data_IF_259828780100
#
_entry.id   IF_259828780100
#
_cell.length_a   1.000
_cell.length_b   1.000
_cell.length_c   1.000
_cell.angle_alpha   90.00
_cell.angle_beta   90.00
_cell.angle_gamma   90.00
#
_symmetry.space_group_name_H-M   'P 1'
#
loop_
_entity.id
_entity.type
_entity.pdbx_description
1 polymer ?
#
# COMPACT_ATOMS: atom_id res chain seq x y z
N UNK A 1 -24.08 -1.90 -8.67
CA UNK A 1 -22.75 -2.09 -8.07
C UNK A 1 -22.17 -1.20 -9.33
N UNK A 2 -21.83 0.09 -8.63
CA UNK A 2 -20.87 0.91 -9.49
C UNK A 2 -19.77 0.59 -9.33
N UNK A 3 -18.99 0.57 -10.36
CA UNK A 3 -17.28 0.52 -10.42
C UNK A 3 -16.90 1.98 -10.58
N UNK A 4 -15.72 2.34 -9.68
CA UNK A 4 -15.05 3.52 -10.41
C UNK A 4 -13.66 3.29 -10.74
N UNK A 5 -13.45 3.58 -11.38
CA UNK A 5 -12.80 3.89 -11.90
C UNK A 5 -11.26 5.08 -11.77
N UNK A 6 -9.97 4.58 -11.55
CA UNK A 6 -9.23 5.78 -10.65
C UNK A 6 -8.03 5.66 -12.07
N UNK A 7 -7.76 6.72 -11.99
CA UNK A 7 -6.09 6.85 -12.83
C UNK A 7 -5.37 7.67 -12.12
N UNK A 8 -4.12 7.52 -11.66
CA UNK A 8 -3.05 8.11 -11.51
C UNK A 8 -2.54 9.35 -12.34
N UNK A 9 -2.50 9.51 -13.35
CA UNK A 9 -2.23 10.04 -14.65
C UNK A 9 -3.05 9.88 -15.63
N UNK A 10 -3.82 10.72 -16.53
CA UNK A 10 -4.95 10.07 -17.51
C UNK A 10 -3.78 10.30 -18.82
N UNK A 11 -3.99 9.26 -19.86
CA UNK A 11 -3.27 9.08 -20.82
C UNK A 11 -1.85 8.35 -20.23
N UNK A 12 -1.69 7.69 -19.55
CA UNK A 12 -0.31 6.90 -19.47
C UNK A 12 -0.83 5.36 -19.79
N UNK A 13 0.57 4.59 -19.88
CA UNK A 13 0.49 2.68 -19.59
C UNK A 13 -1.06 2.37 -19.56
N UNK A 14 -1.74 1.89 -19.89
CA UNK A 14 -2.91 0.82 -20.09
C UNK A 14 -4.62 1.57 -20.27
N UNK A 15 -4.25 2.23 -21.07
CA UNK A 15 -5.47 3.44 -21.61
C UNK A 15 -6.53 2.16 -22.87
N UNK A 16 -5.18 1.50 -23.59
CA UNK A 16 -6.16 0.75 -24.34
C UNK A 16 -6.96 -0.33 -23.80
N UNK A 17 -6.25 -0.77 -22.73
CA UNK A 17 -6.73 -2.09 -21.44
C UNK A 17 -8.00 -1.47 -20.78
N UNK A 18 -7.96 -0.17 -20.36
CA UNK A 18 -8.64 0.70 -20.07
C UNK A 18 -10.23 0.39 -20.51
N UNK A 19 -9.44 1.18 -22.14
CA UNK A 19 -11.11 1.45 -22.95
C UNK A 19 -11.52 -0.41 -22.85
N UNK A 20 -10.73 -0.83 -23.13
CA UNK A 20 -11.16 -2.37 -23.51
C UNK A 20 -11.99 -3.05 -22.83
N UNK A 21 -11.68 -2.38 -21.31
CA UNK A 21 -12.30 -3.09 -19.99
C UNK A 21 -13.94 -2.76 -19.87
N UNK A 22 -13.57 -0.96 -20.23
CA UNK A 22 -14.74 -0.44 -19.93
C UNK A 22 -15.79 -1.09 -20.94
N UNK A 23 -15.51 -1.26 -21.90
CA UNK A 23 -16.48 -2.26 -23.24
C UNK A 23 -16.89 -3.22 -22.76
N UNK A 24 -16.16 -4.21 -21.50
CA UNK A 24 -17.16 -5.60 -21.40
C UNK A 24 -17.76 -4.94 -20.28
N UNK A 25 -17.74 -3.73 -19.21
CA UNK A 25 -18.09 -3.42 -17.96
C UNK A 25 -20.09 -3.10 -18.80
N UNK A 26 -19.96 -1.75 -19.89
CA UNK A 26 -21.31 -1.64 -20.67
C UNK A 26 -22.04 -3.15 -21.29
N UNK A 27 -20.93 -3.81 -22.00
CA UNK A 27 -21.45 -5.22 -22.90
C UNK A 27 -22.57 -6.17 -21.43
N UNK A 28 -22.12 -6.07 -20.25
CA UNK A 28 -22.57 -6.54 -19.14
C UNK A 28 -23.36 -6.02 -18.37
N UNK A 29 -23.59 -4.63 -18.42
CA UNK A 29 -24.89 -3.59 -18.04
C UNK A 29 -24.22 -3.38 -16.56
N UNK A 30 -23.09 -2.87 -16.13
CA UNK A 30 -22.50 -3.04 -15.18
C UNK A 30 -21.83 -1.16 -15.13
N UNK A 31 -22.58 -0.56 -14.07
CA UNK A 31 -22.36 0.73 -13.95
C UNK A 31 -20.87 1.33 -13.40
N UNK A 32 -20.32 2.32 -14.37
CA UNK A 32 -19.20 3.01 -13.85
C UNK A 32 -19.17 4.37 -13.84
N UNK A 33 -18.02 5.16 -13.22
CA UNK A 33 -17.76 6.45 -12.84
C UNK A 33 -16.25 6.42 -12.93
N UNK A 34 -15.98 7.50 -13.64
CA UNK A 34 -14.54 8.10 -13.72
C UNK A 34 -14.13 8.86 -12.41
N UNK A 35 -13.07 8.18 -11.49
CA UNK A 35 -12.81 8.65 -10.14
C UNK A 35 -12.15 10.31 -10.13
N UNK A 36 -12.53 10.98 -9.63
CA UNK A 36 -12.14 12.72 -9.73
C UNK A 36 -11.24 12.75 -8.62
N UNK A 37 -10.84 13.71 -8.06
CA UNK A 37 -10.49 14.24 -7.02
C UNK A 37 -11.55 14.31 -6.22
N UNK A 38 -12.67 14.90 -6.16
CA UNK A 38 -13.74 14.34 -5.23
C UNK A 38 -14.02 12.74 -5.38
N UNK A 39 -14.55 12.82 -3.81
CA UNK A 39 -14.79 11.29 -2.96
C UNK A 39 -16.47 11.01 -3.91
N UNK A 40 -16.34 10.58 -4.98
CA UNK A 40 -16.97 9.71 -5.70
C UNK A 40 -17.87 8.52 -5.05
N UNK A 41 -19.34 8.32 -4.41
CA UNK A 41 -19.20 7.05 -4.32
C UNK A 41 -18.90 5.94 -4.84
N UNK A 42 -18.49 4.92 -4.71
CA UNK A 42 -18.60 3.34 -5.98
C UNK A 42 -18.11 1.94 -4.65
N UNK A 43 -18.54 1.13 -5.38
CA UNK A 43 -19.08 -0.28 -4.92
C UNK A 43 -17.52 -1.26 -4.55
N UNK A 44 -16.64 -0.39 -5.60
CA UNK A 44 -15.61 -1.15 -6.33
C UNK A 44 -14.69 -0.13 -6.89
N UNK A 45 -12.82 0.12 -6.55
CA UNK A 45 -12.34 0.99 -7.75
C UNK A 45 -11.26 0.01 -8.28
N UNK A 46 -11.61 0.32 -9.28
CA UNK A 46 -10.77 -0.66 -10.69
C UNK A 46 -9.36 0.59 -10.90
N UNK A 47 -8.19 -0.09 -10.59
CA UNK A 47 -6.93 0.34 -10.95
C UNK A 47 -6.45 -0.14 -11.93
N UNK A 48 -5.54 0.40 -13.13
CA UNK A 48 -4.90 0.35 -14.06
C UNK A 48 -3.45 -0.07 -13.73
N UNK A 49 -2.49 -0.43 -13.86
CA UNK A 49 -1.37 -0.37 -13.65
C UNK A 49 -0.48 -1.72 -12.50
N UNK A 50 0.58 -1.64 -12.24
CA UNK A 50 0.89 -2.08 -10.93
C UNK A 50 1.17 -1.69 -9.34
N UNK A 51 1.61 -2.06 -8.73
CA UNK A 51 1.65 -2.15 -7.23
C UNK A 51 2.10 -0.45 -6.71
N UNK A 52 2.83 0.29 -7.57
CA UNK A 52 2.93 1.70 -7.07
C UNK A 52 1.34 2.32 -7.27
N UNK A 53 0.58 1.91 -8.60
CA UNK A 53 -0.79 2.66 -8.90
C UNK A 53 -1.82 2.67 -7.80
N UNK A 54 -2.18 1.44 -7.12
CA UNK A 54 -2.60 0.45 -5.93
C UNK A 54 -1.96 1.42 -4.67
N UNK A 55 -1.06 1.32 -4.91
CA UNK A 55 -0.39 2.30 -3.30
C UNK A 55 -1.12 3.38 -3.19
N UNK A 56 -1.50 4.26 -4.77
CA UNK A 56 -1.78 5.20 -4.64
C UNK A 56 -3.10 5.45 -4.49
N UNK A 57 -3.73 4.74 -5.22
CA UNK A 57 -5.32 4.47 -5.26
C UNK A 57 -5.67 3.92 -3.38
N UNK A 58 -5.30 3.50 -2.83
CA UNK A 58 -5.47 3.24 -1.33
C UNK A 58 -6.07 4.55 -0.70
N UNK A 59 -5.00 5.60 -0.81
CA UNK A 59 -6.22 7.20 -0.15
C UNK A 59 -7.40 7.32 -0.69
N UNK A 60 -7.80 6.48 -1.69
CA UNK A 60 -8.98 6.43 -2.01
C UNK A 60 -10.29 5.77 -1.36
N UNK A 61 -9.74 4.70 -0.87
CA UNK A 61 -10.24 3.48 -0.38
C UNK A 61 -10.48 3.04 1.20
N UNK A 62 -9.81 4.36 2.22
CA UNK A 62 -9.53 4.89 3.00
C UNK A 62 -10.84 5.43 3.55
N UNK A 63 -11.80 4.88 4.50
CA UNK A 63 -12.67 5.83 5.25
C UNK A 63 -14.02 5.30 4.63
N UNK A 64 -14.21 4.98 3.13
CA UNK A 64 -15.24 4.02 2.84
C UNK A 64 -15.25 2.74 2.84
N UNK A 65 -14.26 2.41 3.12
CA UNK A 65 -13.64 0.66 2.73
C UNK A 65 -14.14 -0.17 1.63
N UNK A 66 -13.81 0.87 0.49
CA UNK A 66 -14.11 0.21 -0.71
C UNK A 66 -13.15 -0.39 -1.12
N UNK A 67 -13.12 -1.61 -1.91
CA UNK A 67 -12.18 -2.59 -2.21
C UNK A 67 -11.47 -1.95 -3.56
N UNK A 68 -10.45 -2.46 -3.54
CA UNK A 68 -9.25 -2.10 -5.08
C UNK A 68 -9.26 -3.63 -5.72
N UNK A 69 -9.71 -3.49 -6.95
CA UNK A 69 -9.16 -4.66 -7.91
C UNK A 69 -8.32 -4.32 -8.75
N UNK A 70 -7.00 -4.70 -8.90
CA UNK A 70 -5.87 -4.08 -10.36
C UNK A 70 -5.72 -4.70 -10.99
N UNK A 71 -5.70 -4.42 -12.09
CA UNK A 71 -5.16 -4.63 -13.35
C UNK A 71 -3.91 -4.47 -13.87
N UNK A 72 -3.00 -5.68 -14.50
CA UNK A 72 -2.12 -5.47 -13.74
C UNK A 72 -1.72 -4.97 -15.81
N UNK A 73 -0.66 -3.85 -15.83
CA UNK A 73 -0.70 -3.14 -17.22
C UNK A 73 0.83 -2.96 -17.77
N UNK A 74 1.67 -4.01 -16.80
CA UNK A 74 3.15 -3.51 -17.33
C UNK A 74 3.83 -4.69 -16.19
N UNK A 75 4.62 -4.60 -15.47
CA UNK A 75 5.48 -5.96 -15.00
C UNK A 75 4.57 -6.52 -13.48
N UNK A 76 4.64 -7.54 -13.50
CA UNK A 76 3.72 -8.42 -12.40
C UNK A 76 4.11 -7.95 -11.10
N UNK A 77 3.13 -7.29 -10.52
CA UNK A 77 3.53 -7.43 -9.18
C UNK A 77 2.73 -7.74 -8.40
N UNK A 78 2.72 -7.72 -6.58
CA UNK A 78 2.03 -8.17 -5.71
C UNK A 78 0.69 -8.25 -5.19
N UNK A 79 0.46 -6.84 -5.65
CA UNK A 79 -1.18 -6.25 -5.95
C UNK A 79 -2.07 -6.00 -6.34
N UNK A 80 -1.40 -6.60 -7.43
CA UNK A 80 -2.39 -6.71 -9.09
C UNK A 80 -2.86 -8.13 -9.09
N UNK A 81 -4.56 -8.11 -9.48
CA UNK A 81 -5.61 -9.54 -9.42
C UNK A 81 -5.53 -9.94 -10.45
N UNK A 82 -5.25 -9.64 -11.55
CA UNK A 82 -5.52 -9.67 -13.50
C UNK A 82 -4.74 -9.28 -14.31
N UNK A 83 -4.59 -9.94 -15.06
CA UNK A 83 -3.55 -9.25 -16.30
C UNK A 83 -4.24 -8.77 -17.27
N UNK A 84 -3.50 -8.02 -18.46
CA UNK A 84 -4.33 -7.08 -19.59
C UNK A 84 -5.69 -8.56 -20.51
N UNK A 85 -4.66 -9.44 -20.37
CA UNK A 85 -5.32 -10.55 -21.13
C UNK A 85 -6.83 -11.55 -20.40
N UNK A 86 -7.32 -10.58 -18.94
CA UNK A 86 -7.66 -11.04 -17.80
C UNK A 86 -8.94 -10.69 -17.91
N UNK A 87 -8.88 -8.98 -18.57
CA UNK A 87 -9.90 -8.29 -18.00
C UNK A 87 -11.16 -8.32 -18.69
N UNK A 88 -11.71 -9.35 -19.65
CA UNK A 88 -13.06 -9.81 -19.87
C UNK A 88 -13.49 -10.75 -18.55
N UNK A 89 -12.58 -11.55 -18.28
CA UNK A 89 -13.34 -12.29 -16.64
C UNK A 89 -13.06 -11.63 -15.90
N UNK A 90 -12.34 -10.39 -15.98
CA UNK A 90 -12.48 -9.75 -13.91
C UNK A 90 -13.95 -8.59 -14.56
N UNK A 91 -14.08 -8.34 -15.28
CA UNK A 91 -15.85 -7.78 -15.92
C UNK A 91 -16.99 -8.89 -15.32
N UNK A 92 -16.62 -9.95 -15.69
CA UNK A 92 -17.54 -11.02 -15.62
C UNK A 92 -17.75 -11.28 -13.84
N UNK A 93 -16.65 -11.67 -13.37
CA UNK A 93 -16.57 -11.46 -12.38
C UNK A 93 -16.99 -10.40 -11.21
N UNK A 94 -17.22 -8.89 -11.70
CA UNK A 94 -17.51 -8.01 -11.07
C UNK A 94 -19.22 -7.95 -11.42
N UNK A 95 -19.34 -8.14 -12.53
CA UNK A 95 -21.17 -8.36 -12.69
C UNK A 95 -21.63 -9.38 -12.02
N UNK A 96 -20.92 -10.44 -12.14
CA UNK A 96 -21.23 -11.83 -11.14
C UNK A 96 -21.65 -11.92 -9.31
N UNK A 97 -20.38 -10.84 -9.16
CA UNK A 97 -20.34 -10.49 -7.52
C UNK A 97 -19.91 -12.06 -7.21
N UNK A 98 -18.79 -12.12 -7.98
CA UNK A 98 -17.82 -13.76 -7.51
C UNK A 98 -16.40 -13.03 -7.26
N UNK A 99 -15.91 -11.57 -7.11
CA UNK A 99 -15.06 -11.19 -6.87
C UNK A 99 -14.60 -12.06 -5.00
N UNK A 100 -13.38 -12.41 -4.97
CA UNK A 100 -12.63 -12.63 -3.79
C UNK A 100 -12.17 -11.58 -3.13
N UNK A 101 -11.97 -11.19 -2.13
CA UNK A 101 -11.20 -9.86 -0.97
C UNK A 101 -10.35 -10.38 -0.50
N UNK A 102 -9.33 -9.86 -0.49
CA UNK A 102 -8.39 -10.28 0.76
C UNK A 102 -7.97 -8.85 1.61
N UNK A 103 -8.25 -8.39 2.62
CA UNK A 103 -8.12 -7.66 3.42
C UNK A 103 -6.38 -7.60 4.33
N UNK A 104 -5.80 -5.94 3.93
CA UNK A 104 -4.89 -5.68 4.48
C UNK A 104 -4.80 -4.95 5.58
N UNK A 105 -3.87 -4.84 6.25
CA UNK A 105 -3.31 -4.39 7.40
C UNK A 105 -2.79 -2.60 6.99
N UNK A 106 -3.50 -1.77 7.41
CA UNK A 106 -2.63 -0.60 7.09
C UNK A 106 -2.30 0.53 8.13
N UNK A 107 -0.58 1.20 7.44
CA UNK A 107 -0.20 1.94 8.84
C UNK A 107 -0.94 3.30 8.99
N UNK A 108 -1.65 3.50 9.89
CA UNK A 108 -2.14 4.63 10.37
C UNK A 108 -1.10 5.65 11.15
N UNK A 109 -0.36 6.71 10.65
CA UNK A 109 0.55 7.21 10.95
C UNK A 109 0.34 9.09 11.89
N UNK A 110 0.62 8.56 13.04
CA UNK A 110 0.02 10.00 13.31
C UNK A 110 1.31 11.02 14.15
N UNK A 111 1.49 12.20 13.68
CA UNK A 111 2.87 12.83 13.55
C UNK A 111 2.40 14.40 15.29
N UNK A 112 2.82 14.61 15.42
CA UNK A 112 3.14 15.66 17.00
C UNK A 112 2.68 16.82 16.45
N UNK A 113 2.38 17.28 14.64
CA UNK A 113 1.83 18.70 14.85
C UNK A 113 0.08 18.38 14.11
N UNK A 114 -0.26 17.06 14.36
CA UNK A 114 -1.14 16.98 14.22
C UNK A 114 -1.82 16.17 12.64
N UNK A 115 -0.90 16.04 11.78
CA UNK A 115 -1.39 15.17 10.47
C UNK A 115 -1.22 14.00 11.03
N UNK A 116 -2.35 13.33 10.03
CA UNK A 116 -2.71 11.97 10.08
C UNK A 116 -1.98 11.30 8.59
N UNK A 117 -1.43 10.01 8.28
CA UNK A 117 -1.08 9.48 7.09
C UNK A 117 -1.82 8.07 7.18
N UNK A 118 -1.67 7.29 5.98
CA UNK A 118 -1.85 6.03 5.79
C UNK A 118 -1.05 5.89 5.03
N UNK A 119 0.01 4.25 5.46
CA UNK A 119 0.54 3.73 4.29
C UNK A 119 0.39 1.91 4.40
N UNK A 120 0.26 1.59 2.97
CA UNK A 120 -0.23 0.13 2.83
C UNK A 120 1.24 -0.50 2.74
N UNK A 121 2.11 -0.08 2.46
CA UNK A 121 3.47 -0.69 2.59
C UNK A 121 4.54 -0.61 4.07
N UNK A 122 4.70 0.91 3.58
CA UNK A 122 5.48 1.18 5.21
C UNK A 122 5.59 2.88 5.74
N UNK A 123 6.38 2.86 6.93
CA UNK A 123 6.29 4.38 6.69
C UNK A 123 7.77 4.29 7.38
N UNK A 124 8.25 5.25 7.26
CA UNK A 124 9.87 5.51 6.93
C UNK A 124 10.39 6.52 8.10
N UNK A 125 11.05 6.54 9.34
CA UNK A 125 11.92 7.46 9.59
C UNK A 125 13.56 7.57 9.53
N UNK A 126 13.64 8.73 9.22
CA UNK A 126 15.25 8.82 8.42
C UNK A 126 15.73 10.05 9.14
N UNK A 127 17.26 10.26 8.87
CA UNK A 127 18.03 11.52 9.12
C UNK A 127 18.06 12.04 7.78
N UNK A 128 17.60 13.34 7.60
CA UNK A 128 17.96 14.26 7.06
C UNK A 128 19.12 14.19 6.59
N UNK A 129 20.02 13.94 5.53
CA UNK A 129 21.02 14.47 5.01
C UNK A 129 21.61 16.24 4.40
N UNK A 130 21.97 16.91 5.62
CA UNK A 130 22.17 18.12 5.18
C UNK A 130 23.47 17.76 5.35
N UNK A 131 24.65 19.02 4.56
CA UNK A 131 25.65 18.99 4.90
C UNK A 131 26.62 18.91 5.92
N UNK A 132 25.62 19.40 7.33
CA UNK A 132 26.45 19.58 8.38
C UNK A 132 25.56 18.16 9.00
N UNK A 133 24.83 17.24 8.89
CA UNK A 133 24.15 16.39 9.59
C UNK A 133 25.18 15.51 9.27
N UNK A 134 26.11 15.36 7.77
CA UNK A 134 26.28 13.96 7.16
C UNK A 134 27.02 13.02 8.56
N UNK A 135 27.85 13.71 9.21
CA UNK A 135 28.72 13.15 10.14
C UNK A 135 27.83 12.75 11.53
N UNK A 136 26.36 12.94 11.78
CA UNK A 136 25.60 12.48 13.11
C UNK A 136 25.28 11.47 12.93
N UNK A 137 25.08 10.29 13.98
CA UNK A 137 23.99 9.39 14.11
C UNK A 137 22.79 9.74 14.16
N UNK A 138 21.82 9.36 14.08
CA UNK A 138 20.52 9.75 14.66
C UNK A 138 20.08 8.77 15.87
N UNK A 139 19.42 9.08 16.96
CA UNK A 139 19.37 8.77 18.23
C UNK A 139 17.76 8.18 18.45
N UNK A 140 17.15 7.29 17.91
CA UNK A 140 16.00 6.74 17.94
C UNK A 140 15.38 6.02 18.98
N UNK A 141 14.36 6.32 19.61
CA UNK A 141 13.79 5.73 20.79
C UNK A 141 12.52 5.19 20.69
N UNK A 142 12.28 4.14 20.27
CA UNK A 142 11.13 3.26 20.27
C UNK A 142 10.64 2.32 21.31
N UNK A 143 9.41 2.46 21.15
CA UNK A 143 8.26 2.10 22.26
C UNK A 143 7.59 1.51 21.38
N UNK A 144 6.59 0.48 22.12
CA UNK A 144 5.21 -0.43 21.53
C UNK A 144 4.21 -0.23 22.97
N UNK A 145 3.06 0.11 22.81
CA UNK A 145 2.18 0.67 23.96
C UNK A 145 2.90 1.36 24.79
N UNK A 146 4.23 2.02 25.09
CA UNK A 146 4.69 3.10 25.76
C UNK A 146 5.53 2.30 26.50
N UNK A 147 6.16 0.90 25.98
CA UNK A 147 7.00 0.19 26.51
C UNK A 147 8.38 0.31 25.81
N UNK A 148 9.57 0.58 26.12
CA UNK A 148 10.91 0.99 25.84
C UNK A 148 11.25 0.08 24.66
N UNK A 149 11.95 -0.48 23.76
CA UNK A 149 11.95 -1.95 22.74
C UNK A 149 13.46 -1.11 22.49
N UNK A 150 13.32 0.04 21.89
CA UNK A 150 15.01 -0.03 20.90
C UNK A 150 15.38 1.10 21.58
N UNK A 151 16.78 1.65 21.32
CA UNK A 151 17.25 2.90 21.66
C UNK A 151 18.38 2.33 20.41
N UNK A 152 18.02 3.31 19.16
CA UNK A 152 19.20 3.11 18.10
C UNK A 152 19.80 4.20 17.93
N UNK A 153 21.20 4.06 17.69
CA UNK A 153 22.08 4.38 16.84
C UNK A 153 22.00 4.20 15.54
N UNK A 154 21.13 4.85 14.14
CA UNK A 154 20.73 4.66 13.11
C UNK A 154 20.66 5.35 11.98
N UNK A 155 20.90 4.88 10.66
CA UNK A 155 20.47 6.00 9.80
C UNK A 155 19.10 6.05 9.74
N UNK A 156 18.08 5.12 9.92
CA UNK A 156 16.78 5.43 10.65
C UNK A 156 15.89 4.34 11.07
N UNK A 157 14.61 4.46 10.83
CA UNK A 157 13.60 3.09 11.50
C UNK A 157 12.21 3.03 10.15
N UNK A 158 12.54 1.30 9.64
CA UNK A 158 11.25 1.26 9.21
C UNK A 158 10.61 0.72 10.03
N UNK A 159 8.76 0.90 10.05
CA UNK A 159 7.69 0.30 10.55
C UNK A 159 6.80 -0.21 8.88
N UNK A 160 6.59 -1.44 8.79
CA UNK A 160 6.23 -1.82 7.65
C UNK A 160 5.07 -3.00 8.23
N UNK A 161 3.96 -2.76 6.91
CA UNK A 161 2.91 -3.47 7.22
C UNK A 161 3.13 -4.98 6.51
N UNK A 162 2.31 -6.63 6.52
CA UNK A 162 2.69 -7.28 5.88
C UNK A 162 2.99 -7.32 4.71
N UNK A 163 1.90 -6.67 3.83
CA UNK A 163 2.21 -5.71 2.63
C UNK A 163 3.26 -5.60 2.20
N UNK A 164 3.37 -4.85 2.68
CA UNK A 164 5.44 -3.97 2.70
C UNK A 164 6.45 -4.87 2.93
N UNK A 165 5.94 -5.58 3.95
CA UNK A 165 7.42 -6.89 4.02
C UNK A 165 8.21 -7.11 2.73
N UNK A 166 7.74 -6.76 1.74
CA UNK A 166 8.21 -7.03 0.46
C UNK A 166 9.27 -6.31 -0.07
N UNK A 167 8.80 -5.30 0.46
CA UNK A 167 8.96 -3.97 0.15
C UNK A 167 10.34 -3.38 0.47
N UNK A 168 10.80 -2.15 1.17
CA UNK A 168 11.47 -1.61 1.74
C UNK A 168 12.28 -2.18 2.74
N UNK A 169 11.74 -2.83 3.86
CA UNK A 169 11.60 -3.96 4.67
C UNK A 169 12.54 -4.23 4.53
N UNK A 170 12.16 -5.20 2.95
CA UNK A 170 13.18 -6.61 2.96
C UNK A 170 14.58 -5.95 2.89
N UNK A 171 14.49 -5.08 2.08
CA UNK A 171 15.80 -4.28 1.35
C UNK A 171 16.98 -4.02 2.71
N UNK A 172 16.30 -3.27 3.56
CA UNK A 172 16.50 -3.40 4.95
C UNK A 172 16.96 -4.69 6.15
N UNK A 173 16.81 -5.66 5.69
CA UNK A 173 16.78 -7.08 6.36
C UNK A 173 15.57 -7.39 7.16
N UNK A 174 14.57 -6.66 7.00
CA UNK A 174 13.34 -7.28 7.69
C UNK A 174 13.25 -8.77 7.50
N UNK A 175 11.97 -9.20 7.66
CA UNK A 175 11.53 -10.53 7.40
C UNK A 175 10.28 -10.66 6.72
N UNK A 176 10.00 -11.76 5.66
CA UNK A 176 8.91 -11.53 4.35
C UNK A 176 7.96 -12.33 5.61
N UNK A 177 6.61 -11.45 5.34
CA UNK A 177 5.22 -11.85 6.10
C UNK A 177 4.00 -12.49 5.00
N UNK A 178 3.37 -12.88 5.24
CA UNK A 178 1.88 -13.32 4.95
C UNK A 178 0.89 -12.66 4.91
N UNK A 179 0.76 -12.00 3.55
CA UNK A 179 -0.03 -10.48 4.49
C UNK A 179 -1.46 -10.81 4.81
N UNK A 180 -1.80 -11.91 5.04
CA UNK A 180 -2.79 -12.22 5.81
C UNK A 180 -2.41 -12.36 7.12
N UNK A 181 -1.50 -11.93 7.68
CA UNK A 181 -1.12 -12.34 9.23
C UNK A 181 -1.19 -10.89 9.88
N UNK A 182 -2.23 -10.85 11.16
CA UNK A 182 -2.57 -9.28 11.35
C UNK A 182 -1.15 -8.56 12.27
N UNK A 183 -0.36 -8.09 11.30
CA UNK A 183 1.18 -7.62 12.61
C UNK A 183 1.89 -6.62 11.57
N UNK A 184 2.82 -5.72 12.54
CA UNK A 184 3.53 -4.68 11.67
C UNK A 184 4.87 -5.28 11.90
N UNK A 185 6.15 -4.75 11.26
CA UNK A 185 7.43 -5.44 11.46
C UNK A 185 8.37 -3.93 11.80
N UNK A 186 9.01 -4.06 12.42
CA UNK A 186 10.11 -2.65 12.98
C UNK A 186 11.34 -3.16 12.36
N UNK A 187 12.00 -2.99 11.32
CA UNK A 187 13.09 -2.98 10.77
C UNK A 187 14.11 -1.55 10.70
N UNK A 188 15.16 -1.49 11.29
CA UNK A 188 16.03 -1.02 11.59
C UNK A 188 17.19 -0.68 10.58
N UNK A 189 17.19 0.68 9.63
CA UNK A 189 18.16 0.73 9.01
C UNK A 189 19.72 1.16 9.24
N UNK A 190 20.53 0.25 9.04
CA UNK A 190 21.66 0.67 9.05
C UNK A 190 22.22 1.07 10.21
N UNK A 191 21.58 0.14 11.41
CA UNK A 191 21.95 0.21 13.04
C UNK A 191 23.39 -0.11 13.58
N UNK A 192 24.25 0.91 13.92
CA UNK A 192 25.45 0.86 15.03
C UNK A 192 25.36 -0.45 15.97
N UNK A 193 24.34 -0.52 15.96
CA UNK A 193 24.01 -1.28 17.51
C UNK A 193 24.19 -3.21 17.05
N UNK A 194 25.61 -3.57 17.64
CA UNK A 194 25.40 -5.10 17.56
C UNK A 194 24.18 -6.06 18.32
N UNK A 195 23.65 -6.82 17.43
CA UNK A 195 22.33 -7.61 18.17
C UNK A 195 20.85 -6.87 17.75
N UNK A 196 21.06 -5.72 17.43
CA UNK A 196 19.66 -4.95 16.22
C UNK A 196 19.20 -5.83 15.33
N UNK A 197 17.74 -6.42 15.98
CA UNK A 197 16.95 -7.36 14.70
C UNK A 197 15.69 -6.28 14.32
N UNK A 198 15.32 -7.02 13.35
CA UNK A 198 13.73 -7.13 13.04
C UNK A 198 12.61 -7.47 14.04
N UNK A 199 12.05 -6.92 14.54
CA UNK A 199 10.58 -7.08 15.22
C UNK A 199 9.30 -6.96 14.60
N UNK A 200 8.44 -8.20 14.74
CA UNK A 200 7.66 -8.09 14.77
C UNK A 200 6.71 -8.29 15.54
N UNK A 201 5.23 -7.33 15.58
CA UNK A 201 4.26 -7.28 16.73
C UNK A 201 2.79 -7.29 16.09
N UNK A 202 2.02 -7.38 16.87
CA UNK A 202 0.11 -7.36 16.44
C UNK A 202 -0.01 -5.92 16.05
N UNK A 203 -1.01 -5.85 14.86
CA UNK A 203 -1.00 -4.72 14.47
C UNK A 203 -1.88 -3.79 15.35
N UNK A 204 -2.48 -4.45 16.15
CA UNK A 204 -3.44 -3.34 16.75
C UNK A 204 -2.40 -2.80 18.08
N UNK A 205 -1.43 -2.84 18.22
CA UNK A 205 -0.04 -1.99 18.69
C UNK A 205 0.13 -0.49 18.27
N UNK A 206 0.10 -0.21 19.07
CA UNK A 206 1.10 1.88 18.91
C UNK A 206 2.58 1.76 19.57
#
# INVERSE_FOLDING_TARGET
>A
MVVGIYEKIKGQTGEKTKTEFLSYLEKYGVSFIELSEKNEACDLIVVFGGDGTVLTAVSRAIGSNTPILAINTGTLGFLTSFEENEIELAAKKIRDGKLAFSERSLLEISCENGKTAYALNDAVIERTSSAESRAVIAKLGVEIDGNPVYTLGADGVIVASPTGSTAYSLSAGGVILDPGIPSFILTPICSHSFGTRPIVFPDNKK
#
